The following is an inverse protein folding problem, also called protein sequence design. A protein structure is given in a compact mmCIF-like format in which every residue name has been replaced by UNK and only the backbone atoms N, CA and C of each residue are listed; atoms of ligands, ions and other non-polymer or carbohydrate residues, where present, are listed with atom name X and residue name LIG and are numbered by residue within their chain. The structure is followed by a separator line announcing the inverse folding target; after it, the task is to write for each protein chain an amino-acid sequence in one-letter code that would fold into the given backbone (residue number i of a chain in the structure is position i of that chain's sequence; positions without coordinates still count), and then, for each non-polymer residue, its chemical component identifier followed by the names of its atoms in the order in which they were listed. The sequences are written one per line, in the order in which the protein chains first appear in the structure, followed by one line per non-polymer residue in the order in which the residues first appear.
data_IF_671152491613
#
_entry.id   IF_671152491613
#
_cell.length_a   1.000
_cell.length_b   1.000
_cell.length_c   1.000
_cell.angle_alpha   90.00
_cell.angle_beta   90.00
_cell.angle_gamma   90.00
#
_symmetry.space_group_name_H-M   'P 1'
#
loop_
_entity.id
_entity.type
_entity.pdbx_description
1 polymer ?
#
# COMPACT_ATOMS: atom_id res chain seq x y z
N UNK A 1 21.19 0.14 3.56
CA UNK A 1 19.76 0.53 3.46
C UNK A 1 18.53 -0.10 4.40
N UNK A 2 17.59 0.47 5.18
CA UNK A 2 17.03 -0.02 6.47
C UNK A 2 16.42 -0.76 5.90
N UNK A 3 15.52 -1.37 7.09
CA UNK A 3 14.20 -2.34 6.61
C UNK A 3 13.04 -0.92 5.95
N UNK A 4 13.28 -0.09 6.96
CA UNK A 4 12.22 0.68 6.64
C UNK A 4 12.06 1.53 5.16
N UNK A 5 13.33 1.98 4.84
CA UNK A 5 13.60 2.67 3.43
C UNK A 5 13.18 1.35 2.60
N UNK A 6 13.45 0.23 2.72
CA UNK A 6 13.31 -0.64 1.36
C UNK A 6 11.86 -1.06 1.81
N UNK A 7 10.98 -0.70 2.21
CA UNK A 7 9.55 -0.79 2.58
C UNK A 7 9.10 0.52 1.73
N UNK A 8 9.47 1.92 2.46
CA UNK A 8 8.82 2.88 1.58
C UNK A 8 9.58 3.46 0.51
N UNK A 9 10.47 2.55 -0.34
CA UNK A 9 11.05 2.19 -1.44
C UNK A 9 10.04 1.93 -2.30
N UNK A 10 9.45 0.24 -2.19
CA UNK A 10 8.25 -0.29 -2.62
C UNK A 10 6.77 0.44 -3.36
N UNK A 11 6.82 1.06 -1.73
CA UNK A 11 5.63 1.95 -1.87
C UNK A 11 5.79 2.71 -2.63
N UNK A 12 7.07 3.50 -3.05
CA UNK A 12 6.80 4.60 -4.16
C UNK A 12 7.20 3.75 -5.26
N UNK A 13 7.11 2.59 -5.61
CA UNK A 13 7.38 1.88 -6.83
C UNK A 13 5.86 2.15 -7.46
N UNK A 14 4.65 1.49 -6.44
CA UNK A 14 3.56 1.09 -6.23
C UNK A 14 2.50 2.68 -6.42
N UNK A 15 3.15 3.33 -6.43
CA UNK A 15 2.46 4.91 -6.27
C UNK A 15 3.33 5.55 -8.21
N UNK A 16 4.19 4.88 -8.55
CA UNK A 16 4.90 5.26 -10.08
C UNK A 16 3.86 4.14 -10.58
N UNK A 17 3.37 3.18 -10.18
CA UNK A 17 2.51 2.37 -10.88
C UNK A 17 1.11 3.19 -11.74
N UNK A 18 0.67 3.99 -10.50
CA UNK A 18 -0.81 4.74 -10.25
C UNK A 18 -0.35 6.27 -11.17
N UNK A 19 0.33 6.46 -10.94
CA UNK A 19 1.24 7.74 -12.48
C UNK A 19 1.30 6.77 -13.39
N UNK A 20 1.35 5.60 -13.88
CA UNK A 20 1.87 5.34 -15.13
C UNK A 20 -0.02 4.97 -15.77
N UNK A 21 -0.95 5.09 -14.66
CA UNK A 21 -2.37 4.37 -15.36
C UNK A 21 -2.92 6.09 -15.19
N UNK A 22 -1.70 7.01 -14.90
CA UNK A 22 -2.79 8.66 -14.91
C UNK A 22 -3.85 8.31 -13.61
N UNK A 23 -3.64 7.80 -12.72
CA UNK A 23 -4.32 8.08 -11.33
C UNK A 23 -3.52 8.92 -10.82
N UNK A 24 -3.97 9.26 -9.19
CA UNK A 24 -3.77 9.79 -8.74
C UNK A 24 -2.18 9.15 -8.03
N UNK A 25 -1.36 9.84 -8.15
CA UNK A 25 -0.03 8.80 -7.41
C UNK A 25 0.33 8.24 -6.03
N UNK A 26 -0.48 7.56 -5.55
CA UNK A 26 -0.02 6.81 -3.85
C UNK A 26 -0.66 5.10 -3.68
N UNK A 27 1.20 5.32 -3.36
CA UNK A 27 0.68 3.52 -3.21
C UNK A 27 1.27 3.37 -2.01
N UNK A 28 1.25 1.90 -1.30
CA UNK A 28 1.69 1.10 -0.31
C UNK A 28 1.68 -0.10 -0.16
N UNK A 29 2.48 -0.54 1.06
CA UNK A 29 2.69 -1.35 1.37
C UNK A 29 2.30 -2.49 2.46
N UNK A 30 1.78 -3.37 2.73
CA UNK A 30 1.50 -3.98 4.62
C UNK A 30 2.28 -4.79 4.42
N UNK A 31 3.36 -4.90 5.89
CA UNK A 31 4.24 -5.47 6.40
C UNK A 31 4.19 -6.57 7.21
N UNK A 32 3.93 -7.58 7.58
CA UNK A 32 3.72 -8.64 8.58
C UNK A 32 5.10 -9.15 8.38
N UNK A 33 5.34 -9.05 10.31
CA UNK A 33 7.01 -9.77 10.70
C UNK A 33 8.51 -9.70 9.45
N UNK A 34 8.36 -8.34 9.07
CA UNK A 34 9.18 -8.14 8.33
C UNK A 34 9.06 -8.58 6.80
N UNK A 35 8.40 -8.80 6.48
CA UNK A 35 7.90 -9.22 4.82
C UNK A 35 6.45 -8.60 4.57
N UNK A 36 6.58 -8.36 3.33
CA UNK A 36 5.38 -7.28 2.43
C UNK A 36 4.76 -8.19 2.43
N UNK A 37 3.42 -8.34 2.68
CA UNK A 37 2.55 -9.26 2.26
C UNK A 37 1.21 -8.97 1.70
N UNK A 38 1.29 -7.47 1.33
CA UNK A 38 0.10 -7.04 0.34
C UNK A 38 1.25 -5.28 -0.07
N UNK A 39 0.87 -5.68 -1.28
CA UNK A 39 0.75 -3.90 -2.18
C UNK A 39 -0.77 -3.44 -2.60
N UNK A 40 -0.69 -2.33 -2.32
CA UNK A 40 -1.61 -1.64 -3.57
C UNK A 40 -1.16 -0.03 -3.89
N UNK A 41 -1.87 0.42 -4.60
CA UNK A 41 -1.84 1.55 -5.29
C UNK A 41 -2.92 1.92 -6.20
N UNK A 42 -3.42 3.09 -6.14
CA UNK A 42 -5.00 3.79 -6.45
C UNK A 42 -4.76 3.49 -8.21
N UNK A 43 -6.40 3.15 -7.88
CA UNK A 43 -7.01 2.77 -9.05
C UNK A 43 -8.45 3.15 -9.32
N UNK A 44 -8.65 4.47 -8.70
CA UNK A 44 -10.02 4.93 -8.83
C UNK A 44 -10.49 4.97 -10.02
N UNK A 45 -10.04 5.56 -11.05
CA UNK A 45 -10.34 5.52 -12.60
C UNK A 45 -10.60 4.64 -13.44
N UNK A 46 -8.85 3.62 -12.87
CA UNK A 46 -9.37 2.46 -13.88
C UNK A 46 -10.19 1.54 -13.94
N UNK A 47 -10.66 0.87 -12.69
CA UNK A 47 -10.90 0.17 -11.73
C UNK A 47 -12.93 0.74 -12.29
N UNK A 48 -12.90 1.95 -12.34
CA UNK A 48 -14.15 3.00 -11.86
C UNK A 48 -15.30 2.58 -10.77
N UNK A 49 -14.04 2.58 -9.33
CA UNK A 49 -14.61 1.84 -8.57
C UNK A 49 -13.95 2.81 -7.20
N UNK A 50 -15.01 4.40 -6.77
CA UNK A 50 -14.49 4.83 -5.58
C UNK A 50 -13.35 4.20 -4.82
N UNK A 51 -14.19 3.20 -4.59
CA UNK A 51 -13.68 2.66 -3.44
C UNK A 51 -11.77 1.78 -3.67
N UNK A 52 -11.35 2.04 -4.96
CA UNK A 52 -10.55 1.49 -5.50
C UNK A 52 -8.56 2.30 -4.97
N UNK A 53 -9.23 2.59 -3.60
CA UNK A 53 -7.82 3.06 -3.21
C UNK A 53 -6.33 2.53 -2.97
N UNK A 54 -5.04 2.89 -3.30
CA UNK A 54 -4.05 2.16 -2.31
C UNK A 54 -4.30 1.74 -1.56
N UNK A 55 -4.69 2.12 0.01
CA UNK A 55 -4.75 1.71 1.39
C UNK A 55 -5.73 0.61 1.24
N UNK A 56 -6.89 0.95 0.58
CA UNK A 56 -8.11 -0.11 0.41
C UNK A 56 -7.78 -1.38 -0.28
N UNK A 57 -6.97 -1.17 -1.10
CA UNK A 57 -6.44 -2.52 -2.42
C UNK A 57 -5.63 -3.45 -1.90
N UNK A 58 -4.44 -2.82 -0.68
CA UNK A 58 -3.63 -2.98 0.03
C UNK A 58 -4.32 -4.21 1.37
N UNK A 59 -5.04 -3.17 1.80
CA UNK A 59 -5.70 -4.15 3.03
C UNK A 59 -6.95 -5.21 2.19
N UNK A 60 -7.40 -5.11 1.63
CA UNK A 60 -7.78 -6.02 1.15
C UNK A 60 -7.21 -7.44 0.70
N UNK A 61 -6.00 -7.10 -0.24
CA UNK A 61 -4.94 -8.01 -0.46
C UNK A 61 -4.72 -9.45 0.85
N UNK A 62 -4.17 -8.69 1.92
CA UNK A 62 -3.62 -8.15 3.32
C UNK A 62 -4.39 -9.51 3.85
N UNK A 63 -5.35 -9.06 4.23
CA UNK A 63 -6.50 -9.98 4.72
C UNK A 63 -7.00 -11.23 4.14
N UNK A 64 -6.74 -11.12 2.80
CA UNK A 64 -7.61 -12.55 2.04
C UNK A 64 -6.01 -13.47 2.52
N UNK A 65 -4.78 -12.65 1.88
CA UNK A 65 -3.64 -13.26 2.52
C UNK A 65 -3.55 -14.13 3.52
N UNK A 66 -3.87 -13.61 5.13
CA UNK A 66 -3.61 -13.69 6.04
C UNK A 66 -5.16 -14.74 6.52
N UNK A 67 -5.98 -14.88 5.52
CA UNK A 67 -7.29 -15.36 6.04
C UNK A 67 -7.98 -15.21 7.07
N UNK A 68 -7.80 -13.59 7.59
CA UNK A 68 -8.67 -12.89 8.23
C UNK A 68 -8.75 -11.56 8.17
N UNK A 69 -9.86 -10.89 8.77
CA UNK A 69 -10.01 -9.80 8.90
C UNK A 69 -9.50 -8.78 9.40
N UNK A 70 -9.10 -9.39 10.68
CA UNK A 70 -7.91 -8.75 11.48
C UNK A 70 -6.38 -8.54 11.14
N UNK A 71 -5.58 -7.48 11.26
CA UNK A 71 -4.48 -7.08 10.51
C UNK A 71 -3.46 -6.86 11.69
N UNK A 72 -3.68 -7.48 13.27
CA UNK A 72 -2.40 -7.68 13.77
C UNK A 72 -0.93 -7.87 13.17
N UNK A 73 -0.42 -6.62 14.54
CA UNK A 73 1.16 -6.59 13.91
C UNK A 73 1.44 -6.55 12.81
N UNK A 74 0.41 -6.16 11.60
CA UNK A 74 0.92 -5.82 10.09
C UNK A 74 1.24 -3.92 10.50
N UNK A 75 2.47 -3.50 9.79
CA UNK A 75 2.71 -2.16 9.53
C UNK A 75 2.21 -1.57 8.01
N UNK A 76 1.50 -0.36 8.18
CA UNK A 76 1.70 0.04 6.34
C UNK A 76 2.39 1.00 6.34
N UNK A 77 3.18 1.10 5.34
CA UNK A 77 3.93 2.00 4.19
C UNK A 77 3.16 2.60 3.73
N UNK A 78 2.61 3.88 3.55
CA UNK A 78 2.38 4.69 2.51
C UNK A 78 3.08 5.79 1.95
N UNK A 79 2.80 6.16 0.51
CA UNK A 79 3.41 7.48 0.05
C UNK A 79 2.32 8.00 -0.65
N UNK A 80 2.39 8.91 -1.19
CA UNK A 80 1.88 9.91 -2.04
C UNK A 80 3.07 10.70 -2.83
N UNK A 81 3.29 10.42 -4.03
CA UNK A 81 4.09 11.10 -4.55
C UNK A 81 4.70 12.54 -4.85
N UNK A 82 3.20 13.24 -4.52
CA UNK A 82 3.35 14.41 -3.94
C UNK A 82 4.17 15.00 -2.47
N UNK A 83 3.60 13.77 -1.87
CA UNK A 83 4.07 14.02 -0.30
C UNK A 83 4.48 12.62 0.24
N UNK A 84 5.85 12.92 0.73
CA UNK A 84 5.89 11.52 1.71
C UNK A 84 5.31 11.07 2.73
N UNK A 85 4.87 10.34 2.85
CA UNK A 85 4.23 10.28 4.37
C UNK A 85 4.97 9.46 4.93
N UNK A 86 4.64 8.99 6.26
CA UNK A 86 4.97 8.37 7.67
C UNK A 86 4.33 6.89 7.32
N UNK A 87 4.76 6.23 7.85
CA UNK A 87 4.24 4.77 8.03
C UNK A 87 3.24 4.31 9.22
N UNK A 88 2.20 3.98 9.07
CA UNK A 88 1.33 3.91 10.20
C UNK A 88 1.26 2.13 10.41
N UNK A 89 0.93 1.96 11.69
CA UNK A 89 0.87 0.54 12.53
C UNK A 89 -0.85 0.28 12.42
N UNK A 90 -0.88 -1.35 11.85
CA UNK A 90 -2.30 -1.40 11.91
C UNK A 90 -2.76 -2.30 13.01
N UNK A 91 -3.31 -2.14 13.59
CA UNK A 91 -3.78 -3.15 14.81
C UNK A 91 -5.09 -3.49 15.61
#
# INVERSE_FOLDING_TARGET
MTEEERFMKEAIRQAKKARALKEVPIGCVIVSEGKIIARGYNRRNTDKNTLSHAELNAIRKASKKLGDWRLEGCTMYAVSYTHLRAHETLS
#
